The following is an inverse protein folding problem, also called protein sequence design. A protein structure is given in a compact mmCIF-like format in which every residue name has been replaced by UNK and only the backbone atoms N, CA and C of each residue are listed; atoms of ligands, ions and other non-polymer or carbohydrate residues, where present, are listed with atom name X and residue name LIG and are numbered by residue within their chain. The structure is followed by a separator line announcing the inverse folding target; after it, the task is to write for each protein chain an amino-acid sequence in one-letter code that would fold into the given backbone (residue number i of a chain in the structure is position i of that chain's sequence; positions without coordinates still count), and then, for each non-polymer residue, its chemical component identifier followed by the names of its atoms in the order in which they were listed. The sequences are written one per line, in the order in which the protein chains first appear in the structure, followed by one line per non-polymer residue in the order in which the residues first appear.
data_IF_933305245243
#
_entry.id   IF_933305245243
#
_cell.length_a   1.000
_cell.length_b   1.000
_cell.length_c   1.000
_cell.angle_alpha   90.00
_cell.angle_beta   90.00
_cell.angle_gamma   90.00
#
_symmetry.space_group_name_H-M   'P 1'
#
loop_
_entity.id
_entity.type
_entity.pdbx_description
1 polymer ?
#
# COMPACT_ATOMS: atom_id res chain seq x y z
N UNK A 1 -5.89 10.71 1.18
CA UNK A 1 -5.33 9.65 1.56
C UNK A 1 -6.39 8.25 1.54
N UNK A 2 -7.15 8.48 2.77
CA UNK A 2 -7.88 7.36 3.37
C UNK A 2 -8.73 6.69 2.57
N UNK A 3 -9.48 7.17 1.00
CA UNK A 3 -9.77 6.67 -0.05
C UNK A 3 -8.55 5.79 -0.68
N UNK A 4 -7.65 6.51 -0.82
CA UNK A 4 -6.35 5.79 -1.62
C UNK A 4 -6.21 3.86 -0.71
N UNK A 5 -6.28 4.20 0.45
CA UNK A 5 -5.78 3.71 1.56
C UNK A 5 -6.34 2.10 1.68
N UNK A 6 -8.25 2.74 1.70
CA UNK A 6 -9.28 1.93 1.44
C UNK A 6 -9.28 1.36 0.75
N UNK A 7 -8.70 1.60 -0.87
CA UNK A 7 -8.61 1.16 -1.90
C UNK A 7 -7.20 -0.50 -2.23
N UNK A 8 -6.35 0.09 -1.40
CA UNK A 8 -5.54 -0.96 -1.43
C UNK A 8 -5.88 -2.08 -0.43
N UNK A 9 -6.42 -1.68 0.69
CA UNK A 9 -7.12 -2.53 1.74
C UNK A 9 -8.26 -3.47 0.91
N UNK A 10 -8.76 -3.26 -0.06
CA UNK A 10 -9.74 -3.84 -0.63
C UNK A 10 -9.30 -4.89 -1.52
N UNK A 11 -8.53 -4.10 -2.05
CA UNK A 11 -8.01 -4.96 -3.25
C UNK A 11 -7.19 -6.28 -2.72
N UNK A 12 -6.02 -6.15 -1.37
CA UNK A 12 -5.42 -7.29 -1.16
C UNK A 12 -5.94 -7.80 -0.20
N UNK A 13 -7.24 -7.16 0.26
CA UNK A 13 -8.55 -8.35 0.82
C UNK A 13 -9.05 -9.27 0.05
N UNK A 14 -9.37 -8.35 -1.43
CA UNK A 14 -9.86 -9.31 -2.50
C UNK A 14 -9.08 -10.71 -3.30
N UNK A 15 -7.52 -10.13 -3.05
CA UNK A 15 -6.77 -11.20 -3.61
C UNK A 15 -6.64 -12.23 -2.79
N UNK A 16 -6.23 -12.03 -1.00
CA UNK A 16 -6.54 -13.18 -0.03
C UNK A 16 -7.87 -14.21 -0.23
N UNK A 17 -8.76 -13.22 -0.40
CA UNK A 17 -10.24 -14.08 -0.22
C UNK A 17 -10.22 -15.32 -2.00
N UNK A 18 -9.87 -14.56 -3.18
CA UNK A 18 -9.69 -15.20 -4.51
C UNK A 18 -9.20 -16.58 -3.93
N UNK A 19 -7.71 -16.25 -3.87
CA UNK A 19 -6.69 -16.92 -3.52
C UNK A 19 -7.19 -18.48 -2.72
N UNK A 20 -7.68 -17.29 -1.44
CA UNK A 20 -8.52 -18.80 -0.63
C UNK A 20 -9.39 -19.44 -0.90
N UNK A 21 -10.30 -19.08 -1.82
CA UNK A 21 -11.33 -19.70 -2.96
C UNK A 21 -10.55 -20.92 -3.66
N UNK A 22 -9.61 -20.69 -5.06
CA UNK A 22 -8.84 -21.02 -5.81
C UNK A 22 -7.95 -22.38 -4.95
N UNK A 23 -7.56 -22.16 -3.46
CA UNK A 23 -7.24 -23.55 -2.60
C UNK A 23 -8.21 -24.61 -2.50
N UNK A 24 -9.44 -24.11 -2.94
CA UNK A 24 -10.63 -25.35 -2.39
C UNK A 24 -11.29 -25.62 -3.82
N UNK A 25 -10.59 -25.07 -5.02
CA UNK A 25 -11.23 -25.48 -6.06
C UNK A 25 -11.59 -27.01 -6.61
N UNK A 26 -12.57 -27.40 -7.25
CA UNK A 26 -11.88 -28.55 -8.12
C UNK A 26 -10.95 -29.01 -9.01
N UNK A 27 -10.65 -28.11 -9.52
CA UNK A 27 -9.52 -28.46 -10.92
C UNK A 27 -7.98 -28.20 -9.86
N UNK A 28 -7.55 -29.57 -10.18
CA UNK A 28 -6.08 -29.43 -9.59
C UNK A 28 -5.07 -29.00 -10.27
N UNK A 29 -5.42 -28.51 -10.93
CA UNK A 29 -4.33 -27.61 -11.51
C UNK A 29 -4.23 -26.32 -11.01
N UNK A 30 -5.66 -25.28 -11.28
CA UNK A 30 -6.40 -24.30 -10.49
C UNK A 30 -5.94 -24.39 -9.03
N UNK A 31 -5.82 -24.93 -8.09
CA UNK A 31 -5.68 -25.46 -7.14
C UNK A 31 -4.24 -25.58 -6.09
N UNK A 32 -3.24 -26.17 -7.41
CA UNK A 32 -1.68 -25.91 -7.39
C UNK A 32 -1.49 -24.77 -7.74
N UNK A 33 -1.74 -23.75 -8.12
CA UNK A 33 -1.63 -22.77 -8.56
C UNK A 33 -1.83 -21.43 -7.55
N UNK A 34 -2.91 -21.66 -6.82
CA UNK A 34 -3.63 -21.00 -5.64
C UNK A 34 -2.83 -21.26 -4.55
N UNK A 35 -2.44 -22.24 -4.22
CA UNK A 35 -1.39 -22.98 -3.17
C UNK A 35 0.04 -22.25 -3.36
N UNK A 36 0.28 -22.11 -4.69
CA UNK A 36 1.38 -20.99 -4.97
C UNK A 36 1.60 -20.12 -4.25
N UNK A 37 0.45 -19.11 -4.79
CA UNK A 37 0.30 -17.55 -4.42
C UNK A 37 -0.08 -17.97 -2.95
N UNK A 38 -1.00 -18.27 -1.85
CA UNK A 38 -1.24 -18.68 -1.03
C UNK A 38 0.12 -18.76 -0.12
N UNK A 39 1.14 -19.85 -0.23
CA UNK A 39 2.21 -19.88 0.27
C UNK A 39 2.89 -18.70 0.19
N UNK A 40 2.99 -18.01 -1.06
CA UNK A 40 3.54 -16.72 -1.08
C UNK A 40 3.09 -15.28 -0.59
N UNK A 41 2.04 -15.55 0.18
CA UNK A 41 1.39 -14.48 0.36
C UNK A 41 1.43 -14.47 1.93
N UNK A 42 1.53 -15.82 2.30
CA UNK A 42 1.49 -16.27 4.02
C UNK A 42 2.95 -15.79 4.72
N UNK A 43 4.14 -15.83 3.55
CA UNK A 43 5.46 -15.47 4.18
C UNK A 43 5.80 -14.24 4.46
N UNK A 44 4.33 -13.10 4.26
CA UNK A 44 3.91 -11.95 4.67
C UNK A 44 3.32 -11.47 5.69
N UNK A 45 2.83 -12.81 6.34
CA UNK A 45 1.47 -12.94 7.36
C UNK A 45 0.39 -12.95 7.29
N UNK A 46 -0.54 -12.50 8.21
CA UNK A 46 -2.13 -12.09 7.99
C UNK A 46 -2.39 -10.78 8.04
N UNK A 47 -3.57 -10.27 7.08
CA UNK A 47 -4.29 -9.09 7.45
C UNK A 47 -3.74 -7.74 7.53
N UNK A 48 -2.82 -7.85 6.42
CA UNK A 48 -1.71 -6.98 5.76
C UNK A 48 -2.42 -6.02 5.66
N UNK A 49 -4.25 -5.46 5.38
CA UNK A 49 -4.66 -4.48 5.28
C UNK A 49 -4.77 -3.78 6.98
N UNK A 50 -4.25 -4.47 7.93
CA UNK A 50 -3.77 -3.67 8.75
C UNK A 50 -2.79 -3.33 9.56
N UNK A 51 -1.86 -3.48 8.45
CA UNK A 51 -0.76 -3.08 9.22
C UNK A 51 -0.47 -1.51 8.83
N UNK A 52 0.47 -0.66 9.53
CA UNK A 52 0.84 0.84 9.26
C UNK A 52 1.46 1.53 8.50
N UNK A 53 0.90 2.25 7.93
CA UNK A 53 0.46 2.53 6.50
C UNK A 53 2.05 2.62 5.58
N UNK A 54 3.36 2.49 6.44
CA UNK A 54 4.57 2.64 5.73
C UNK A 54 4.88 0.98 5.90
N UNK A 55 4.64 -0.37 6.73
CA UNK A 55 4.81 -1.25 6.82
C UNK A 55 3.56 -1.82 6.04
N UNK A 56 2.49 -1.73 5.63
CA UNK A 56 1.74 -1.78 4.32
C UNK A 56 2.34 -1.91 3.01
N UNK A 57 2.91 0.02 2.82
CA UNK A 57 3.20 0.06 1.27
C UNK A 57 4.74 -1.17 1.28
N UNK A 58 5.34 -1.12 2.27
CA UNK A 58 6.91 -2.23 1.83
C UNK A 58 6.38 -3.00 1.71
N UNK A 59 5.27 -3.94 2.26
CA UNK A 59 4.77 -5.45 2.28
C UNK A 59 4.02 -5.79 0.59
N UNK A 60 3.29 -5.04 0.34
CA UNK A 60 2.35 -4.26 -0.91
C UNK A 60 3.72 -4.25 -1.96
N UNK A 61 4.29 -3.37 -2.26
CA UNK A 61 5.86 -3.66 -2.83
C UNK A 61 6.37 -4.58 -3.27
N UNK A 62 6.76 -5.02 -1.70
CA UNK A 62 7.81 -6.57 -2.10
C UNK A 62 6.75 -7.83 -2.71
N UNK A 63 5.59 -7.86 -2.37
CA UNK A 63 4.41 -8.89 -3.01
C UNK A 63 4.87 -8.38 -4.13
N UNK A 64 4.13 -7.47 -4.31
CA UNK A 64 3.76 -7.64 -6.30
C UNK A 64 5.31 -7.65 -6.65
N UNK A 65 6.28 -6.79 -6.79
CA UNK A 65 7.35 -7.10 -7.25
C UNK A 65 7.52 -8.51 -7.22
N UNK A 66 7.58 -9.13 -6.23
CA UNK A 66 8.02 -11.07 -5.85
C UNK A 66 7.09 -11.74 -7.25
N UNK A 67 5.67 -11.34 -7.04
CA UNK A 67 5.09 -12.10 -8.03
C UNK A 67 4.82 -11.80 -9.20
N UNK A 68 5.17 -10.44 -9.75
CA UNK A 68 5.69 -10.32 -10.85
C UNK A 68 6.80 -10.37 -11.59
N UNK A 69 8.15 -10.91 -10.66
CA UNK A 69 9.03 -10.60 -11.41
C UNK A 69 9.42 -12.33 -11.16
N UNK A 70 8.61 -13.43 -10.66
CA UNK A 70 8.94 -14.57 -10.56
C UNK A 70 7.79 -15.51 -11.60
N UNK A 71 8.13 -15.94 -12.10
CA UNK A 71 7.64 -16.72 -13.43
C UNK A 71 6.68 -17.83 -13.35
N UNK A 72 6.88 -18.11 -12.39
CA UNK A 72 5.99 -19.15 -11.92
C UNK A 72 5.13 -18.48 -11.02
N UNK A 73 4.97 -17.80 -10.24
CA UNK A 73 3.93 -16.66 -9.68
C UNK A 73 3.15 -15.95 -10.31
N UNK A 74 4.03 -15.32 -11.79
CA UNK A 74 3.30 -14.31 -12.76
C UNK A 74 2.39 -15.52 -13.57
N UNK A 75 2.61 -16.73 -13.45
CA UNK A 75 1.84 -17.66 -14.44
C UNK A 75 0.42 -18.18 -13.63
N UNK A 76 0.86 -18.55 -12.06
CA UNK A 76 -0.48 -18.49 -11.32
C UNK A 76 -1.06 -17.04 -11.52
N UNK A 77 -0.59 -16.00 -11.07
CA UNK A 77 -1.83 -14.97 -11.31
C UNK A 77 -2.66 -15.42 -12.75
N UNK A 78 -2.08 -15.31 -13.55
CA UNK A 78 -2.38 -15.31 -14.85
C UNK A 78 -3.78 -16.15 -15.40
N UNK A 79 -3.38 -17.34 -14.50
CA UNK A 79 -4.08 -18.97 -14.18
C UNK A 79 -5.41 -18.32 -13.56
N UNK A 80 -5.63 -17.72 -12.10
CA UNK A 80 -6.29 -17.13 -11.68
C UNK A 80 -6.95 -16.27 -11.89
N UNK A 81 -6.86 -15.40 -12.97
CA UNK A 81 -7.32 -13.88 -13.29
C UNK A 81 -7.56 -12.98 -12.26
N UNK A 82 -5.89 -13.20 -11.66
CA UNK A 82 -5.18 -12.09 -10.37
C UNK A 82 -4.17 -11.00 -11.10
N UNK A 83 -3.75 -11.05 -12.41
CA UNK A 83 -2.68 -10.39 -12.99
C UNK A 83 -2.86 -8.77 -12.84
N UNK A 84 -4.27 -8.37 -13.05
CA UNK A 84 -4.91 -6.80 -13.48
C UNK A 84 -4.93 -6.46 -11.85
N UNK A 85 -5.40 -7.36 -11.23
CA UNK A 85 -5.16 -7.00 -9.39
C UNK A 85 -4.13 -6.41 -9.02
N UNK A 86 -2.84 -7.81 -8.75
CA UNK A 86 -1.42 -7.14 -8.99
C UNK A 86 -1.20 -5.99 -9.51
N UNK A 87 -1.50 -5.63 -10.44
CA UNK A 87 -1.30 -4.39 -11.20
C UNK A 87 -1.46 -3.37 -10.36
N UNK A 88 -2.96 -3.03 -10.59
CA UNK A 88 -3.75 -2.35 -9.65
C UNK A 88 -3.04 -2.14 -7.98
N UNK A 89 -3.15 -3.37 -7.30
CA UNK A 89 -2.19 -2.66 -5.93
C UNK A 89 -1.30 -1.90 -6.11
N UNK A 90 0.18 -2.52 -7.27
CA UNK A 90 1.11 -1.43 -7.43
C UNK A 90 0.67 -0.20 -7.50
N UNK A 91 0.22 -0.07 -8.45
CA UNK A 91 -0.60 1.57 -9.18
C UNK A 91 -0.85 2.26 -7.96
N UNK A 92 -2.30 2.19 -7.19
CA UNK A 92 -2.64 2.20 -6.14
C UNK A 92 -1.21 2.33 -4.83
N UNK A 93 -0.26 1.18 -4.49
CA UNK A 93 0.45 1.85 -3.22
C UNK A 93 1.58 2.75 -3.79
N UNK A 94 1.42 3.05 -5.17
CA UNK A 94 2.53 4.29 -5.81
C UNK A 94 1.97 5.22 -5.34
N UNK A 95 0.83 5.50 -5.83
CA UNK A 95 -0.25 6.72 -5.25
C UNK A 95 -0.38 7.04 -4.03
N UNK A 96 -0.43 5.93 -3.02
CA UNK A 96 -0.43 6.64 -1.31
C UNK A 96 0.85 7.24 -1.30
N UNK A 97 2.20 6.57 -1.72
CA UNK A 97 3.23 7.20 -1.22
C UNK A 97 3.44 8.33 -1.79
N UNK A 98 3.13 8.06 -3.01
CA UNK A 98 3.23 10.14 -3.56
C UNK A 98 2.91 11.34 -2.49
N UNK A 99 1.05 10.80 -2.48
CA UNK A 99 0.22 11.68 -1.41
C UNK A 99 0.95 11.86 0.02
N UNK A 100 1.42 10.42 0.70
CA UNK A 100 2.06 10.73 1.81
C UNK A 100 3.02 11.58 2.06
N UNK A 101 4.28 11.42 1.23
CA UNK A 101 5.02 12.17 1.01
C UNK A 101 4.96 13.88 0.64
N UNK A 102 4.44 14.13 -0.24
CA UNK A 102 2.99 15.36 -0.16
C UNK A 102 2.87 16.23 0.65
N UNK A 103 2.03 15.40 2.11
CA UNK A 103 1.63 15.56 2.87
C UNK A 103 2.64 15.91 4.14
N UNK A 104 3.30 15.29 3.77
CA UNK A 104 4.68 15.42 5.07
C UNK A 104 5.26 16.59 4.52
N UNK A 105 5.89 17.11 3.79
CA UNK A 105 6.27 18.16 3.08
C UNK A 105 5.97 19.53 3.04
N UNK A 106 4.13 19.19 2.67
CA UNK A 106 2.97 19.89 3.28
C UNK A 106 3.09 20.54 4.73
N UNK A 107 3.02 19.64 5.78
CA UNK A 107 2.84 19.74 7.04
C UNK A 107 4.47 20.62 7.44
N UNK A 108 5.62 20.06 6.68
CA UNK A 108 6.50 20.70 7.23
C UNK A 108 6.59 21.98 6.65
N UNK A 109 6.26 22.52 5.82
CA UNK A 109 6.38 23.76 5.07
C UNK A 109 5.62 24.66 6.10
N UNK A 110 4.33 24.10 6.42
CA UNK A 110 3.32 25.15 6.97
C UNK A 110 3.86 25.59 8.55
N UNK A 111 4.61 24.38 9.15
CA UNK A 111 5.42 24.27 10.00
C UNK A 111 6.37 25.57 10.36
N UNK A 112 7.00 25.54 9.08
CA UNK A 112 8.13 27.05 8.77
C UNK A 112 7.23 28.14 8.84
N UNK A 113 6.51 28.13 8.20
CA UNK A 113 5.42 29.49 8.13
C UNK A 113 5.05 30.08 9.10
N UNK A 114 4.07 29.01 10.05
CA UNK A 114 4.00 29.10 11.35
C UNK A 114 4.90 29.50 12.14
N UNK A 115 6.08 29.36 12.20
CA UNK A 115 7.04 29.54 13.26
C UNK A 115 7.69 31.26 12.35
N UNK A 116 7.80 31.73 11.01
CA UNK A 116 8.30 32.64 10.66
C UNK A 116 6.91 33.80 11.34
N UNK A 117 5.59 33.57 11.26
CA UNK A 117 5.20 34.20 11.56
C UNK A 117 4.85 34.44 13.12
N UNK A 118 4.96 33.63 13.95
CA UNK A 118 4.92 33.83 15.39
C UNK A 118 6.44 34.64 15.54
N UNK A 119 7.23 35.05 14.62
CA UNK A 119 8.60 35.59 14.82
C UNK A 119 8.38 36.83 14.96
N UNK A 120 7.37 37.23 13.92
CA UNK A 120 7.36 38.36 13.25
C UNK A 120 6.15 39.38 14.23
N UNK A 121 5.27 38.53 14.75
CA UNK A 121 4.59 39.26 15.76
C UNK A 121 5.01 39.66 17.39
N UNK A 122 5.76 38.12 17.50
CA UNK A 122 7.32 38.63 18.41
C UNK A 122 7.70 40.02 18.13
N UNK A 123 8.47 39.76 17.48
CA UNK A 123 9.03 41.27 17.27
C UNK A 123 8.17 42.58 17.01
N UNK A 124 6.69 42.67 16.65
CA UNK A 124 5.87 43.78 16.72
C UNK A 124 5.73 44.10 17.69
N UNK A 125 5.48 42.91 18.93
CA UNK A 125 5.35 43.19 20.43
C UNK A 125 6.34 43.82 21.14
N UNK A 126 7.00 43.70 20.92
CA UNK A 126 8.64 44.36 21.30
C UNK A 126 8.31 46.05 21.05
N UNK A 127 8.06 45.92 19.33
CA UNK A 127 8.11 47.74 19.20
C UNK A 127 7.25 48.46 19.56
N UNK A 128 5.75 47.71 19.68
CA UNK A 128 5.04 48.18 20.32
C UNK A 128 4.92 48.44 22.12
N UNK A 129 6.38 48.66 22.43
CA UNK A 129 6.41 48.30 24.06
C UNK A 129 7.31 49.30 24.63
N UNK A 130 8.00 49.86 23.32
CA UNK A 130 8.49 51.34 23.36
C UNK A 130 8.49 52.60 23.13
#
# INVERSE_FOLDING_TARGET
MQEVDAERDNLIAGIDLIIEGYCHHFDSALKMKAELLWNSLRAYGTGIQRLGYQEETQVLDNLSQRWLSTSELTDALVSLNLFDWVNEIKKQNDLFRANYIDRVDTDASQLDIRTIDLRKQIAKTYDDLN
#
